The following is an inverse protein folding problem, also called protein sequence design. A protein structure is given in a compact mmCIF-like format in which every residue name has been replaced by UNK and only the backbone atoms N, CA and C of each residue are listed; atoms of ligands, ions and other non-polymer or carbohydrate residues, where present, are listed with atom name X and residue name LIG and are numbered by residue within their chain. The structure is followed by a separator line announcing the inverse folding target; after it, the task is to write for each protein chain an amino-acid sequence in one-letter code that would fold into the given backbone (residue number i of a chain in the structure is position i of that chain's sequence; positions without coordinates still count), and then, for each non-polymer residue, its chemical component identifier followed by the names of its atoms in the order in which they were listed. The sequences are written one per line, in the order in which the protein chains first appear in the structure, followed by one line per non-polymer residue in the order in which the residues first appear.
data_IF_939816602014
#
_entry.id   IF_939816602014
#
_cell.length_a   1.000
_cell.length_b   1.000
_cell.length_c   1.000
_cell.angle_alpha   90.00
_cell.angle_beta   90.00
_cell.angle_gamma   90.00
#
_symmetry.space_group_name_H-M   'P 1'
#
loop_
_entity.id
_entity.type
_entity.pdbx_description
1 polymer ?
#
# COMPACT_ATOMS: atom_id res chain seq x y z
N UNK A 1 -49.62 -6.18 -13.05
CA UNK A 1 -48.15 -6.14 -11.77
C UNK A 1 -47.10 -6.84 -12.83
N UNK A 2 -46.74 -6.09 -13.36
CA UNK A 2 -45.14 -6.59 -13.71
C UNK A 2 -44.13 -6.48 -12.23
N UNK A 3 -43.37 -7.91 -12.43
CA UNK A 3 -42.51 -7.73 -11.16
C UNK A 3 -41.43 -7.06 -11.47
N UNK A 4 -40.67 -6.05 -10.51
CA UNK A 4 -39.78 -5.17 -10.69
C UNK A 4 -38.55 -5.93 -11.32
N UNK A 5 -37.36 -5.12 -12.20
CA UNK A 5 -36.34 -5.52 -12.24
C UNK A 5 -35.13 -5.33 -11.02
N UNK A 6 -35.03 -6.26 -10.76
CA UNK A 6 -34.17 -6.05 -9.85
C UNK A 6 -32.45 -5.17 -9.89
N UNK A 7 -32.58 -4.37 -9.12
CA UNK A 7 -31.29 -3.26 -8.64
C UNK A 7 -29.94 -4.12 -8.60
N UNK A 8 -29.38 -4.85 -9.86
CA UNK A 8 -28.29 -5.50 -10.05
C UNK A 8 -26.89 -4.32 -9.14
N UNK A 9 -26.17 -4.68 -8.59
CA UNK A 9 -25.11 -4.12 -7.96
C UNK A 9 -24.43 -2.80 -8.72
N UNK A 10 -24.92 -1.63 -8.53
CA UNK A 10 -24.63 -0.62 -8.98
C UNK A 10 -22.98 -0.62 -9.02
N UNK A 11 -22.16 -0.81 -10.45
CA UNK A 11 -21.22 -0.75 -10.38
C UNK A 11 -20.21 0.49 -10.07
N UNK A 12 -19.71 1.49 -9.50
CA UNK A 12 -19.20 2.58 -9.62
C UNK A 12 -18.62 3.10 -10.14
N UNK A 13 -18.20 3.95 -11.69
CA UNK A 13 -17.57 3.64 -12.70
C UNK A 13 -16.19 4.53 -12.03
N UNK A 14 -15.48 4.15 -12.23
CA UNK A 14 -13.89 4.85 -11.56
C UNK A 14 -12.99 5.81 -13.16
N UNK A 15 -12.41 7.12 -12.72
CA UNK A 15 -11.49 7.52 -13.31
C UNK A 15 -10.02 7.44 -12.87
N UNK A 16 -9.16 6.65 -14.09
CA UNK A 16 -7.31 6.40 -13.56
C UNK A 16 -7.03 7.68 -14.41
N UNK A 17 -6.25 8.28 -13.89
CA UNK A 17 -5.30 9.41 -14.61
C UNK A 17 -4.26 8.82 -14.37
N UNK A 18 -3.08 8.90 -15.25
CA UNK A 18 -1.42 9.25 -14.92
C UNK A 18 -1.18 10.81 -14.74
N UNK A 19 -0.85 10.99 -13.25
CA UNK A 19 -0.13 12.42 -12.80
C UNK A 19 1.18 12.58 -12.53
N UNK A 20 2.05 13.56 -12.24
CA UNK A 20 3.41 13.97 -12.34
C UNK A 20 2.77 14.58 -10.52
N UNK A 21 4.19 14.16 -10.02
CA UNK A 21 4.29 15.22 -8.75
C UNK A 21 5.62 15.41 -8.25
N UNK A 22 5.71 16.42 -8.25
CA UNK A 22 7.11 17.25 -7.58
C UNK A 22 7.67 16.74 -6.54
N UNK A 23 8.87 16.52 -6.57
CA UNK A 23 9.93 16.06 -5.32
C UNK A 23 10.94 16.59 -5.16
N UNK A 24 11.56 17.28 -3.94
CA UNK A 24 13.08 17.39 -3.96
C UNK A 24 14.20 16.64 -4.96
N UNK A 25 14.16 15.44 -5.40
CA UNK A 25 14.90 14.83 -6.27
C UNK A 25 14.30 14.46 -7.58
N UNK A 26 13.04 15.41 -8.07
CA UNK A 26 12.39 15.37 -9.46
C UNK A 26 11.12 14.81 -9.55
N UNK A 27 10.59 14.29 -10.56
CA UNK A 27 9.13 14.10 -11.03
C UNK A 27 8.77 12.55 -10.31
N UNK A 28 7.76 12.67 -10.03
CA UNK A 28 7.31 10.94 -9.78
C UNK A 28 6.43 11.13 -10.67
N UNK A 29 5.78 9.65 -11.12
CA UNK A 29 5.03 9.92 -12.05
C UNK A 29 3.81 8.67 -11.49
N UNK A 30 3.01 9.00 -11.26
CA UNK A 30 2.12 8.24 -10.03
C UNK A 30 0.61 8.18 -10.80
N UNK A 31 -0.03 6.84 -10.33
CA UNK A 31 -1.59 6.44 -10.89
C UNK A 31 -2.37 7.12 -9.82
N UNK A 32 -3.64 7.94 -10.18
CA UNK A 32 -4.71 8.63 -9.58
C UNK A 32 -6.07 7.87 -10.34
N UNK A 33 -6.85 7.37 -9.06
CA UNK A 33 -7.81 6.86 -9.45
C UNK A 33 -8.90 6.94 -8.40
N UNK A 34 -10.40 7.51 -9.11
CA UNK A 34 -11.46 7.95 -8.20
C UNK A 34 -12.54 7.67 -8.51
N UNK A 35 -13.76 7.70 -7.93
CA UNK A 35 -15.26 7.67 -8.40
C UNK A 35 -15.30 9.04 -9.44
N UNK A 36 -16.15 8.02 -10.52
CA UNK A 36 -16.69 9.51 -11.32
C UNK A 36 -17.49 10.94 -10.90
N UNK A 37 -18.24 9.90 -9.86
CA UNK A 37 -19.18 11.02 -9.66
C UNK A 37 -19.17 11.43 -8.37
N UNK A 38 -19.69 12.06 -7.53
CA UNK A 38 -19.87 12.20 -6.01
C UNK A 38 -18.45 13.04 -5.20
N UNK A 39 -18.10 13.97 -6.46
CA UNK A 39 -17.26 14.77 -6.07
C UNK A 39 -16.02 14.45 -4.97
N UNK A 40 -15.44 14.92 -3.98
CA UNK A 40 -14.54 15.41 -3.16
C UNK A 40 -14.09 13.88 -2.35
N UNK A 41 -13.26 12.87 -2.42
CA UNK A 41 -13.39 11.33 -1.55
C UNK A 41 -12.48 11.39 -0.41
N UNK A 42 -12.11 10.39 0.36
CA UNK A 42 -11.56 10.18 1.59
C UNK A 42 -9.82 9.62 0.80
N UNK A 43 -9.02 10.15 1.12
CA UNK A 43 -7.64 9.64 0.23
C UNK A 43 -6.83 8.66 0.97
N UNK A 44 -6.35 7.92 0.07
CA UNK A 44 -5.67 6.68 -0.02
C UNK A 44 -4.32 6.64 -0.44
N UNK A 45 -3.16 6.46 0.15
CA UNK A 45 -2.10 6.66 -0.54
C UNK A 45 -1.20 5.68 -0.56
N UNK A 46 -1.36 4.73 -1.42
CA UNK A 46 -1.03 3.41 -1.99
C UNK A 46 0.55 3.27 -2.33
N UNK A 47 1.49 2.33 -1.45
CA UNK A 47 2.71 2.04 -1.62
C UNK A 47 2.69 0.55 -2.24
N UNK A 48 3.19 0.72 -3.37
CA UNK A 48 3.23 -0.51 -4.49
C UNK A 48 4.44 -1.44 -3.84
N UNK A 49 4.35 -2.88 -4.56
CA UNK A 49 5.26 -3.79 -4.14
C UNK A 49 6.73 -3.37 -4.78
N UNK A 50 7.69 -4.60 -4.66
CA UNK A 50 8.80 -4.21 -5.19
C UNK A 50 8.72 -4.48 -6.48
N UNK A 51 7.87 -5.19 -7.28
CA UNK A 51 8.06 -5.18 -8.65
C UNK A 51 7.60 -3.74 -9.28
N UNK A 52 6.92 -2.75 -8.92
CA UNK A 52 6.56 -1.72 -9.05
C UNK A 52 5.41 -0.92 -9.65
N UNK A 53 5.14 -0.04 -10.13
CA UNK A 53 3.78 0.68 -10.43
C UNK A 53 3.49 -0.10 -11.87
N UNK A 54 2.49 -0.99 -12.01
CA UNK A 54 2.06 -1.78 -13.10
C UNK A 54 0.63 -2.15 -13.29
N UNK A 55 0.19 -2.52 -14.63
CA UNK A 55 -1.45 -3.29 -14.37
C UNK A 55 -2.33 -3.33 -13.35
N UNK A 56 -1.65 -4.69 -12.46
CA UNK A 56 -2.37 -5.65 -11.60
C UNK A 56 -2.23 -3.95 -10.28
N UNK A 57 -1.21 -3.21 -10.07
CA UNK A 57 -1.55 -2.70 -9.15
C UNK A 57 -2.76 -1.20 -9.23
N UNK A 58 -3.06 -0.96 -10.65
CA UNK A 58 -3.62 0.29 -11.36
C UNK A 58 -4.99 -0.75 -11.05
N UNK A 59 -5.55 -2.07 -11.21
CA UNK A 59 -6.40 -2.69 -11.05
C UNK A 59 -7.41 -2.89 -9.25
N UNK A 60 -5.64 -3.02 -8.86
CA UNK A 60 -6.45 -3.08 -7.44
C UNK A 60 -6.61 -1.74 -6.79
N UNK A 61 -6.17 -0.46 -7.00
CA UNK A 61 -6.39 0.96 -6.30
C UNK A 61 -7.74 1.09 -7.31
N UNK A 62 -8.17 0.45 -8.74
CA UNK A 62 -9.37 0.63 -8.62
C UNK A 62 -10.86 0.18 -8.24
N UNK A 63 -10.38 -0.70 -8.03
CA UNK A 63 -11.40 -1.92 -7.18
C UNK A 63 -11.53 -1.25 -5.66
N UNK A 64 -10.00 0.00 -4.92
CA UNK A 64 -10.59 0.89 -4.16
C UNK A 64 -11.17 1.88 -3.73
N UNK A 65 -10.89 2.46 -5.39
CA UNK A 65 -11.60 3.38 -5.94
C UNK A 65 -13.07 2.97 -6.14
N UNK A 66 -13.80 2.20 -6.35
CA UNK A 66 -15.25 1.66 -7.01
C UNK A 66 -15.82 1.48 -5.27
N UNK A 67 -15.06 1.02 -4.12
CA UNK A 67 -15.58 1.30 -2.68
C UNK A 67 -15.81 2.65 -2.10
N UNK A 68 -15.59 3.97 -3.35
CA UNK A 68 -15.61 5.28 -3.00
C UNK A 68 -14.88 6.12 -2.28
N UNK A 69 -13.00 5.64 -2.73
CA UNK A 69 -12.15 6.23 -2.21
C UNK A 69 -10.86 6.93 -3.51
N UNK A 70 -10.37 7.89 -3.01
CA UNK A 70 -9.67 8.78 -4.15
C UNK A 70 -8.30 8.23 -3.79
N UNK A 71 -7.71 6.99 -4.66
CA UNK A 71 -6.45 6.26 -4.61
C UNK A 71 -4.74 7.05 -5.12
N UNK A 72 -3.99 7.33 -4.81
CA UNK A 72 -3.12 7.64 -5.05
C UNK A 72 -1.71 6.36 -5.23
N UNK A 73 -1.35 5.94 -6.25
CA UNK A 73 -0.42 4.69 -6.08
C UNK A 73 1.08 5.82 -7.35
N UNK A 74 2.18 5.99 -6.20
CA UNK A 74 3.10 6.47 -6.55
C UNK A 74 4.14 5.26 -7.27
N UNK A 75 5.29 5.98 -8.31
CA UNK A 75 6.27 4.90 -8.08
C UNK A 75 7.23 5.49 -7.54
N UNK A 76 7.29 4.89 -6.31
CA UNK A 76 8.81 5.36 -5.55
C UNK A 76 9.80 5.16 -5.79
N UNK A 77 10.18 4.33 -7.19
CA UNK A 77 11.40 4.39 -7.71
C UNK A 77 11.82 5.18 -9.14
N UNK A 78 10.99 6.73 -9.12
CA UNK A 78 11.58 7.24 -9.73
C UNK A 78 12.58 8.10 -10.19
N UNK A 79 13.21 8.35 -9.35
CA UNK A 79 14.75 7.67 -9.17
C UNK A 79 15.38 7.10 -10.57
N UNK A 80 15.09 6.43 -10.68
CA UNK A 80 15.21 5.36 -11.68
C UNK A 80 15.13 5.43 -13.12
N UNK A 81 13.65 6.56 -12.85
CA UNK A 81 12.94 6.30 -14.28
C UNK A 81 11.74 6.19 -14.20
N UNK A 82 10.86 6.73 -14.79
CA UNK A 82 9.09 6.54 -15.07
C UNK A 82 8.83 4.56 -15.08
N UNK A 83 7.61 4.59 -14.72
CA UNK A 83 7.17 2.93 -14.51
C UNK A 83 7.36 2.33 -15.56
N UNK A 84 7.29 1.64 -16.32
CA UNK A 84 7.90 0.54 -15.34
C UNK A 84 9.40 0.38 -15.39
N UNK A 85 10.21 0.78 -14.21
CA UNK A 85 11.23 1.00 -14.41
C UNK A 85 12.48 -0.72 -14.48
N UNK A 86 11.81 -1.43 -14.22
CA UNK A 86 12.00 -2.70 -15.28
C UNK A 86 11.20 -3.47 -16.02
N UNK A 87 11.33 -4.14 -17.19
CA UNK A 87 10.23 -4.97 -17.81
C UNK A 87 10.11 -6.15 -17.38
N UNK A 88 8.97 -6.46 -17.23
CA UNK A 88 8.09 -7.64 -16.07
C UNK A 88 7.25 -8.25 -17.24
N UNK A 89 7.31 -9.70 -16.97
CA UNK A 89 6.45 -10.73 -17.89
C UNK A 89 5.18 -10.44 -18.19
N UNK A 90 3.90 -11.03 -18.43
CA UNK A 90 2.79 -10.76 -18.34
C UNK A 90 2.05 -11.24 -16.35
N UNK A 91 2.87 -12.52 -16.19
CA UNK A 91 3.01 -13.49 -15.50
C UNK A 91 4.48 -13.88 -14.51
N UNK A 92 4.71 -13.53 -13.68
CA UNK A 92 5.43 -13.96 -13.09
C UNK A 92 5.62 -14.94 -12.10
N UNK A 93 6.25 -16.08 -12.50
CA UNK A 93 6.10 -17.71 -12.39
C UNK A 93 7.41 -17.55 -11.34
N UNK A 94 7.32 -18.53 -10.58
CA UNK A 94 8.49 -18.89 -9.48
C UNK A 94 9.97 -18.98 -10.18
N UNK A 95 9.88 -19.23 -11.07
CA UNK A 95 11.43 -19.68 -12.15
C UNK A 95 11.72 -17.72 -12.31
N UNK A 96 11.16 -17.56 -12.82
CA UNK A 96 11.21 -15.32 -13.25
C UNK A 96 12.07 -14.80 -11.83
N UNK A 97 11.18 -15.11 -10.91
CA UNK A 97 11.17 -14.05 -9.78
C UNK A 97 12.97 -13.77 -9.13
N UNK A 98 13.65 -14.93 -9.22
CA UNK A 98 14.96 -14.43 -8.96
C UNK A 98 15.54 -13.75 -9.69
N UNK A 99 15.57 -13.68 -11.13
CA UNK A 99 16.12 -12.97 -11.99
C UNK A 99 15.52 -10.98 -11.97
N UNK A 100 14.44 -11.42 -11.69
CA UNK A 100 13.69 -9.59 -11.53
C UNK A 100 13.77 -9.32 -10.36
N UNK A 101 14.19 -10.02 -8.97
CA UNK A 101 14.81 -9.43 -8.01
C UNK A 101 16.12 -9.23 -8.22
N UNK A 102 17.06 -9.81 -8.62
CA UNK A 102 18.71 -9.64 -9.00
C UNK A 102 18.12 -8.31 -9.78
N UNK A 103 17.40 -7.79 -10.71
CA UNK A 103 17.40 -6.56 -11.06
C UNK A 103 16.48 -5.38 -10.63
N UNK A 104 15.90 -5.75 -9.87
CA UNK A 104 15.25 -4.70 -8.92
C UNK A 104 15.98 -4.22 -7.56
N UNK A 105 17.16 -5.01 -7.73
CA UNK A 105 17.80 -4.82 -5.81
C UNK A 105 18.82 -3.83 -5.56
N UNK A 106 19.28 -3.25 -6.81
CA UNK A 106 19.94 -1.84 -6.71
C UNK A 106 19.17 -0.90 -6.34
N UNK A 107 17.77 -0.89 -7.28
CA UNK A 107 16.68 0.25 -7.32
C UNK A 107 16.39 0.12 -5.54
N UNK A 108 15.55 -0.86 -5.11
CA UNK A 108 15.20 -1.18 -3.59
C UNK A 108 16.42 -0.83 -2.71
N UNK A 109 17.29 -0.83 -2.96
CA UNK A 109 18.56 0.01 -1.74
C UNK A 109 18.72 0.96 -2.14
N UNK A 110 18.49 1.61 -3.35
CA UNK A 110 18.40 3.34 -3.24
C UNK A 110 17.26 4.25 -3.01
N UNK A 111 16.79 3.37 -2.26
CA UNK A 111 15.16 3.80 -1.59
C UNK A 111 15.38 3.78 -0.29
N UNK A 112 16.53 4.64 0.42
CA UNK A 112 16.74 4.49 1.76
C UNK A 112 15.03 5.17 2.57
N UNK A 113 15.17 4.93 3.60
CA UNK A 113 13.97 5.75 4.52
C UNK A 113 13.60 6.94 4.66
N UNK A 114 15.11 7.90 4.24
CA UNK A 114 14.95 9.53 4.26
C UNK A 114 14.34 9.68 3.39
N UNK A 115 14.89 9.49 2.13
CA UNK A 115 14.17 9.06 0.73
C UNK A 115 12.62 9.15 0.64
N UNK A 116 12.40 8.10 1.20
CA UNK A 116 11.24 7.27 0.79
C UNK A 116 10.12 8.66 1.66
N UNK A 117 10.66 8.78 3.14
CA UNK A 117 9.71 9.60 4.16
C UNK A 117 10.15 11.82 2.95
N UNK A 118 10.93 11.43 2.27
CA UNK A 118 10.94 13.02 2.09
C UNK A 118 9.92 12.85 0.63
N UNK A 119 9.45 12.17 -0.20
CA UNK A 119 8.75 11.80 -0.94
C UNK A 119 7.26 11.60 -0.51
N UNK A 120 7.66 11.01 0.54
CA UNK A 120 5.96 10.66 1.08
C UNK A 120 5.02 11.94 1.60
N UNK A 121 6.11 12.94 2.20
CA UNK A 121 5.96 14.22 2.59
C UNK A 121 5.50 15.16 1.19
N UNK A 122 6.02 15.20 -0.05
CA UNK A 122 5.75 15.07 -1.40
C UNK A 122 4.14 15.17 -1.81
N UNK A 123 3.99 13.32 -1.67
CA UNK A 123 2.58 13.11 -1.72
C UNK A 123 1.28 13.54 -1.15
N UNK A 124 1.78 13.43 0.57
CA UNK A 124 0.53 14.24 1.28
C UNK A 124 0.24 15.35 1.00
N UNK A 125 1.37 16.26 0.35
CA UNK A 125 0.83 17.81 0.25
C UNK A 125 0.04 17.38 -0.92
N UNK A 126 0.89 17.03 -2.42
CA UNK A 126 -0.10 16.91 -3.75
C UNK A 126 -1.17 16.32 -2.98
N UNK A 127 -2.31 15.27 -2.53
CA UNK A 127 -3.19 14.59 -1.99
C UNK A 127 -4.14 16.04 -1.44
N UNK A 128 -3.05 16.68 -0.57
CA UNK A 128 -4.05 17.64 0.77
C UNK A 128 -4.71 19.22 -1.13
N UNK A 129 -3.83 18.98 -1.97
CA UNK A 129 -3.91 20.08 -3.18
C UNK A 129 -5.10 19.38 -4.08
N UNK A 130 -4.97 17.77 -3.91
CA UNK A 130 -5.80 17.17 -4.87
C UNK A 130 -7.19 18.02 -4.82
N UNK A 131 -7.74 18.18 -5.98
CA UNK A 131 -9.80 18.40 -5.52
C UNK A 131 -10.56 17.23 -5.95
N UNK A 132 -10.09 15.93 -6.32
CA UNK A 132 -10.58 14.74 -6.29
C UNK A 132 -10.63 13.98 -4.30
N UNK A 133 -9.50 14.73 -3.73
CA UNK A 133 -9.30 14.24 -2.39
C UNK A 133 -10.10 15.07 -1.08
N UNK A 134 -10.90 14.12 -0.59
CA UNK A 134 -11.11 15.12 0.59
C UNK A 134 -9.88 16.09 1.62
N UNK A 135 -10.32 16.49 1.81
CA UNK A 135 -9.10 17.66 2.98
C UNK A 135 -9.41 16.41 4.09
N UNK A 136 -8.01 16.97 5.04
CA UNK A 136 -8.05 16.20 6.09
C UNK A 136 -6.83 15.15 5.96
N UNK A 137 -6.64 14.09 6.95
CA UNK A 137 -5.53 12.95 6.94
C UNK A 137 -6.21 12.04 6.79
N UNK A 138 -5.44 11.19 5.61
CA UNK A 138 -5.43 10.42 4.44
C UNK A 138 -4.77 8.92 5.35
N UNK A 139 -5.93 7.63 4.56
CA UNK A 139 -5.32 6.33 5.16
C UNK A 139 -4.26 6.04 4.27
N UNK A 140 -2.85 5.03 4.54
CA UNK A 140 -2.01 4.52 3.88
C UNK A 140 -1.73 2.89 3.95
N UNK A 141 -1.54 2.61 3.08
CA UNK A 141 -1.80 1.00 2.26
C UNK A 141 -0.69 0.80 1.62
N UNK A 142 0.20 -0.40 1.93
CA UNK A 142 1.32 -0.47 1.28
C UNK A 142 1.42 -2.72 1.07
N UNK A 143 1.75 -2.83 0.38
CA UNK A 143 2.41 -4.05 -0.13
C UNK A 143 4.09 -4.37 -0.42
N UNK A 144 4.16 -5.84 0.10
CA UNK A 144 5.32 -6.34 0.42
C UNK A 144 6.67 -5.19 1.21
N UNK A 145 7.59 -4.43 0.70
CA UNK A 145 7.89 -3.43 0.57
C UNK A 145 7.29 -2.05 1.02
N UNK A 146 6.35 -1.93 0.44
CA UNK A 146 5.41 -0.98 0.65
C UNK A 146 4.77 -0.99 2.23
N UNK A 147 4.51 -1.89 2.72
CA UNK A 147 3.95 -2.17 4.35
C UNK A 147 5.21 -1.67 5.07
N UNK A 148 6.42 -1.46 4.88
CA UNK A 148 7.23 -0.59 5.77
C UNK A 148 7.19 1.20 5.35
N UNK A 149 7.01 1.13 4.12
CA UNK A 149 6.70 2.64 3.53
C UNK A 149 5.27 3.25 4.24
N UNK A 150 4.36 2.23 4.24
CA UNK A 150 3.36 2.59 4.77
C UNK A 150 3.47 2.52 6.58
N UNK A 151 4.02 1.85 7.65
CA UNK A 151 4.04 2.48 9.19
C UNK A 151 5.05 3.36 9.01
N UNK A 152 5.82 3.67 8.52
CA UNK A 152 7.01 4.89 8.12
C UNK A 152 6.41 5.98 8.16
N UNK A 153 5.76 6.19 7.46
CA UNK A 153 4.41 7.10 6.86
C UNK A 153 3.78 7.89 7.87
N UNK A 154 3.42 6.50 8.76
CA UNK A 154 2.45 7.03 9.74
C UNK A 154 2.85 7.49 10.67
N UNK A 155 4.25 7.07 11.22
CA UNK A 155 4.89 7.44 12.25
C UNK A 155 5.61 8.76 11.78
N UNK A 156 5.95 9.13 10.54
CA UNK A 156 6.80 10.76 10.21
C UNK A 156 5.36 11.77 10.16
N UNK A 157 4.60 11.19 9.59
CA UNK A 157 3.50 12.16 9.58
C UNK A 157 2.09 11.79 10.63
N UNK A 158 2.02 11.69 11.51
CA UNK A 158 1.16 11.15 12.64
C UNK A 158 -0.05 12.31 12.60
N UNK A 159 -0.16 13.69 12.15
CA UNK A 159 -1.30 14.05 11.72
C UNK A 159 -1.69 14.48 10.65
N UNK A 160 -1.24 13.38 9.45
CA UNK A 160 -1.92 13.68 8.40
C UNK A 160 -2.13 11.88 7.93
N UNK A 161 -2.13 11.35 8.71
CA UNK A 161 -1.60 9.96 8.18
C UNK A 161 -3.54 9.19 10.12
N UNK A 162 -4.26 8.82 9.45
CA UNK A 162 -5.86 8.59 9.78
C UNK A 162 -5.57 6.94 9.99
N UNK A 163 -5.23 6.48 9.18
CA UNK A 163 -5.04 4.57 9.43
C UNK A 163 -3.60 4.44 8.64
N UNK A 164 -3.29 3.24 8.77
CA UNK A 164 -1.98 2.51 7.78
C UNK A 164 -2.68 1.14 7.68
N UNK A 165 -2.21 0.51 6.91
CA UNK A 165 -2.33 -1.50 6.31
C UNK A 165 -1.26 -1.60 5.92
N UNK A 166 -0.27 -2.86 6.26
CA UNK A 166 0.37 -3.43 5.53
C UNK A 166 -0.06 -4.92 5.47
N UNK A 167 0.48 -5.48 4.03
CA UNK A 167 -0.14 -6.68 3.42
C UNK A 167 1.13 -7.38 3.09
N UNK A 168 1.61 -8.70 3.51
CA UNK A 168 2.70 -9.36 3.44
C UNK A 168 3.68 -8.48 3.44
N UNK A 169 4.07 -7.97 4.17
CA UNK A 169 5.17 -7.38 4.95
C UNK A 169 6.61 -7.81 4.64
N UNK A 170 7.87 -7.63 4.12
CA UNK A 170 9.08 -8.01 4.57
C UNK A 170 9.92 -6.96 5.39
N UNK A 171 10.82 -7.59 6.44
CA UNK A 171 11.60 -6.66 7.50
C UNK A 171 10.86 -5.13 8.28
N UNK A 172 9.82 -5.92 8.83
CA UNK A 172 8.90 -4.91 9.46
C UNK A 172 9.77 -4.68 10.98
N UNK A 173 10.15 -5.38 11.76
CA UNK A 173 10.60 -5.33 12.70
C UNK A 173 12.38 -5.97 12.80
N UNK A 174 13.64 -5.70 11.89
CA UNK A 174 14.39 -6.31 12.40
C UNK A 174 15.14 -5.52 13.31
N UNK A 175 16.61 -6.15 13.97
CA UNK A 175 17.70 -5.03 14.75
C UNK A 175 17.84 -4.02 14.39
N UNK A 176 17.93 -4.03 12.65
CA UNK A 176 18.73 -2.65 12.23
C UNK A 176 18.31 -1.36 13.04
N UNK A 177 19.20 -0.54 13.11
CA UNK A 177 19.05 1.40 13.85
C UNK A 177 17.91 1.73 12.95
N UNK A 178 17.67 1.16 11.74
CA UNK A 178 16.64 2.48 10.73
C UNK A 178 15.27 1.50 10.99
N UNK A 179 15.10 -0.21 11.33
CA UNK A 179 13.94 -0.82 11.53
C UNK A 179 12.55 -0.04 11.16
N UNK A 180 11.77 -0.31 10.86
CA UNK A 180 10.35 0.04 10.72
C UNK A 180 9.22 0.16 11.68
N UNK A 181 9.62 -0.85 12.66
CA UNK A 181 9.31 -1.11 14.02
C UNK A 181 9.51 0.18 15.11
N UNK A 182 10.55 0.71 14.69
CA UNK A 182 11.16 1.74 15.60
C UNK A 182 10.04 3.23 15.91
N UNK A 183 9.12 3.44 14.85
CA UNK A 183 8.50 4.58 14.76
C UNK A 183 7.34 4.37 15.31
N UNK A 184 7.03 3.27 16.06
CA UNK A 184 5.70 3.27 16.63
C UNK A 184 5.39 4.22 17.53
N UNK A 185 6.07 4.16 18.78
CA UNK A 185 5.99 5.40 19.53
C UNK A 185 5.34 7.30 19.02
N UNK A 186 5.16 7.22 17.46
CA UNK A 186 5.33 8.37 17.07
C UNK A 186 3.65 8.45 16.03
N UNK A 187 3.46 6.87 16.07
CA UNK A 187 1.82 6.41 15.43
C UNK A 187 0.68 6.99 16.45
N UNK A 188 -0.44 7.86 15.95
CA UNK A 188 -1.26 8.24 16.05
C UNK A 188 -2.71 7.02 15.38
N UNK A 189 -2.20 6.80 13.87
CA UNK A 189 -3.35 5.95 13.31
C UNK A 189 -3.29 4.90 14.04
N UNK A 190 -4.55 4.59 13.80
CA UNK A 190 -5.17 2.82 13.53
C UNK A 190 -4.28 2.22 12.76
N UNK A 191 -3.55 1.03 13.03
CA UNK A 191 -2.95 0.40 11.89
C UNK A 191 -3.17 -1.65 11.60
N UNK A 192 -3.02 -1.90 10.83
CA UNK A 192 -3.76 -2.99 10.51
C UNK A 192 -2.76 -4.14 9.52
N UNK A 193 -1.85 -5.03 10.32
CA UNK A 193 -1.07 -5.83 8.93
C UNK A 193 -1.69 -6.97 9.13
N UNK A 194 -1.90 -7.35 7.98
CA UNK A 194 -2.20 -8.82 7.16
C UNK A 194 -0.34 -9.61 6.73
N UNK A 195 -0.14 -10.56 7.72
CA UNK A 195 1.26 -11.05 7.73
C UNK A 195 0.62 -12.41 6.61
N UNK A 196 1.85 -12.65 6.26
CA UNK A 196 1.99 -13.90 5.36
C UNK A 196 2.76 -15.25 6.36
N UNK A 197 2.01 -16.60 6.39
CA UNK A 197 2.22 -17.30 7.02
C UNK A 197 3.67 -17.68 6.20
N UNK A 198 3.76 -17.72 5.16
CA UNK A 198 4.99 -18.62 4.88
C UNK A 198 5.71 -17.89 4.36
N UNK A 199 6.38 -16.92 5.12
CA UNK A 199 7.44 -15.47 4.67
C UNK A 199 8.70 -15.32 5.31
N UNK A 200 9.77 -16.30 4.46
CA UNK A 200 11.10 -15.65 5.45
C UNK A 200 11.36 -14.71 4.99
N UNK A 201 11.14 -13.46 4.21
CA UNK A 201 11.25 -11.82 4.76
C UNK A 201 10.79 -11.78 5.98
N UNK A 202 9.63 -12.08 6.87
CA UNK A 202 8.94 -11.80 7.93
C UNK A 202 8.37 -13.14 9.08
N UNK A 203 9.91 -13.03 9.87
CA UNK A 203 9.54 -15.07 10.32
C UNK A 203 8.73 -14.02 11.76
N UNK A 204 8.34 -15.17 12.49
CA UNK A 204 7.55 -15.27 13.51
C UNK A 204 7.98 -14.31 14.75
N UNK A 205 9.48 -14.12 15.09
CA UNK A 205 10.00 -12.99 16.07
C UNK A 205 10.06 -12.06 15.49
N UNK A 206 9.67 -11.86 14.12
CA UNK A 206 9.80 -9.74 13.86
C UNK A 206 8.11 -9.69 13.79
N UNK A 207 7.74 -11.07 13.59
CA UNK A 207 5.92 -10.50 13.46
C UNK A 207 5.84 -9.89 15.03
N UNK A 208 6.06 -10.78 16.32
CA UNK A 208 5.84 -10.41 17.66
C UNK A 208 6.98 -9.51 18.14
N UNK A 209 7.56 -8.95 17.57
CA UNK A 209 8.52 -7.65 17.77
C UNK A 209 7.75 -6.71 17.70
N UNK A 210 7.03 -6.43 16.49
CA UNK A 210 5.94 -5.34 15.91
C UNK A 210 5.10 -5.39 16.73
N UNK A 211 4.34 -6.64 17.09
CA UNK A 211 3.29 -6.25 17.67
C UNK A 211 3.78 -5.93 19.43
N UNK A 212 4.92 -6.70 19.86
CA UNK A 212 4.99 -5.49 20.95
C UNK A 212 5.22 -3.97 20.94
N UNK A 213 5.91 -3.83 19.86
CA UNK A 213 6.42 -2.37 19.75
C UNK A 213 5.07 -1.48 19.75
N UNK A 214 4.00 -1.93 18.89
CA UNK A 214 2.66 -1.44 18.58
C UNK A 214 1.94 -1.03 20.13
N UNK A 215 1.86 -2.33 20.65
CA UNK A 215 1.03 -2.59 21.56
C UNK A 215 2.07 -1.60 22.96
N UNK A 216 3.32 -1.41 23.44
CA UNK A 216 4.02 -0.88 23.91
C UNK A 216 3.86 0.79 23.79
N UNK A 217 3.98 1.31 22.52
CA UNK A 217 3.05 2.55 22.00
C UNK A 217 1.82 3.19 22.55
N UNK A 218 1.34 2.14 22.64
CA UNK A 218 -0.40 2.68 22.90
C UNK A 218 -1.20 2.66 21.50
N UNK A 219 -0.38 2.24 20.36
CA UNK A 219 -1.09 2.14 18.87
C UNK A 219 -2.04 1.28 19.15
N UNK A 220 -3.73 1.68 18.45
CA UNK A 220 -4.57 0.75 18.42
C UNK A 220 -4.52 -0.10 16.77
N UNK A 221 -3.96 -1.11 17.35
CA UNK A 221 -3.66 -2.08 16.11
C UNK A 221 -4.20 -3.24 15.85
N UNK A 222 -4.02 -4.29 14.86
CA UNK A 222 -4.50 -5.29 14.63
C UNK A 222 -3.68 -5.96 13.52
N UNK A 223 -2.45 -7.00 14.05
CA UNK A 223 -2.05 -7.42 13.41
C UNK A 223 -2.87 -9.67 13.07
N UNK A 224 -2.56 -9.87 11.80
CA UNK A 224 -3.01 -10.99 11.60
C UNK A 224 -2.16 -12.03 10.69
N UNK A 225 -1.62 -13.55 10.53
CA UNK A 225 -1.69 -13.95 10.08
C UNK A 225 -2.05 -14.99 9.07
N UNK A 226 -2.15 -14.89 7.76
CA UNK A 226 -2.96 -15.35 7.31
C UNK A 226 -2.27 -16.57 6.76
N UNK A 227 -3.15 -17.97 7.68
CA UNK A 227 -2.93 -19.08 7.61
C UNK A 227 -2.73 -20.02 6.06
N UNK A 228 -1.47 -20.36 5.91
CA UNK A 228 -0.78 -20.81 4.18
C UNK A 228 -0.46 -20.16 3.70
N UNK A 229 -0.70 -18.30 3.83
CA UNK A 229 -0.67 -18.07 2.29
C UNK A 229 1.03 -17.42 2.62
N UNK A 230 1.61 -17.23 1.43
CA UNK A 230 2.86 -17.13 1.29
C UNK A 230 3.00 -15.43 0.86
N UNK A 231 4.29 -15.33 1.08
CA UNK A 231 4.93 -13.95 0.51
C UNK A 231 4.32 -13.15 -0.56
N UNK A 232 3.45 -11.86 -0.89
CA UNK A 232 3.33 -11.63 -2.36
C UNK A 232 1.46 -12.41 -2.42
N UNK A 233 1.13 -12.59 -1.49
CA UNK A 233 -0.60 -13.38 -1.89
C UNK A 233 -1.63 -12.52 -2.26
N UNK A 234 -1.85 -11.14 -2.58
CA UNK A 234 -2.25 -10.23 -2.80
C UNK A 234 -2.13 -10.08 -4.40
N UNK A 235 -0.96 -10.51 -5.47
CA UNK A 235 -0.42 -10.18 -6.47
C UNK A 235 -1.56 -11.65 -7.89
N UNK A 236 -2.27 -11.37 -8.04
CA UNK A 236 -3.12 -12.21 -9.08
C UNK A 236 -2.01 -12.61 -10.31
N UNK A 237 -1.11 -11.18 -10.50
CA UNK A 237 0.15 -11.20 -11.73
C UNK A 237 1.29 -12.15 -11.55
N UNK A 238 1.26 -12.78 -10.43
CA UNK A 238 2.44 -13.98 -9.53
C UNK A 238 1.80 -15.19 -9.42
N UNK A 239 3.27 -16.15 -9.23
CA UNK A 239 2.42 -17.45 -8.74
C UNK A 239 2.44 -17.48 -7.33
N UNK A 240 2.75 -16.46 -6.59
CA UNK A 240 2.55 -16.62 -5.08
C UNK A 240 0.90 -15.81 -4.83
N UNK A 241 0.18 -15.67 -5.61
CA UNK A 241 -1.16 -15.35 -5.33
C UNK A 241 -2.31 -16.30 -4.68
N UNK A 242 -2.57 -15.71 -3.50
CA UNK A 242 -3.62 -17.03 -2.83
C UNK A 242 -5.09 -15.81 -2.73
N UNK A 243 -6.30 -16.64 -3.89
CA UNK A 243 -7.12 -15.69 -3.43
C UNK A 243 -8.15 -15.93 -2.23
N UNK A 244 -8.12 -16.40 -1.53
CA UNK A 244 -8.32 -16.51 -0.15
C UNK A 244 -8.13 -15.69 0.75
N UNK A 245 -6.79 -15.78 0.50
CA UNK A 245 -5.75 -14.73 1.26
C UNK A 245 -6.23 -12.91 0.73
N UNK A 246 -6.49 -13.09 -0.32
CA UNK A 246 -6.92 -11.82 -0.97
C UNK A 246 -7.91 -11.06 -0.69
N UNK A 247 -8.78 -11.88 -0.58
CA UNK A 247 -10.17 -11.73 -0.23
C UNK A 247 -10.50 -11.13 1.11
N UNK A 248 -10.06 -11.91 1.87
CA UNK A 248 -9.23 -11.51 3.35
C UNK A 248 -8.93 -10.57 3.64
N UNK A 249 -7.62 -9.98 2.67
CA UNK A 249 -7.03 -8.77 2.93
C UNK A 249 -7.82 -7.85 2.47
N UNK A 250 -9.08 -8.11 1.73
CA UNK A 250 -9.52 -6.96 1.16
C UNK A 250 -10.46 -6.55 1.71
N UNK A 251 -11.69 -7.97 2.69
CA UNK A 251 -12.08 -7.63 3.90
C UNK A 251 -11.90 -6.50 4.91
N UNK A 252 -10.44 -6.81 5.09
CA UNK A 252 -9.29 -6.55 6.22
C UNK A 252 -9.46 -4.58 6.15
N UNK A 253 -8.85 -4.56 4.78
CA UNK A 253 -8.64 -2.97 4.12
C UNK A 253 -10.00 -2.21 3.95
N UNK A 254 -10.85 -2.54 3.78
CA UNK A 254 -12.32 -1.88 3.49
C UNK A 254 -13.06 -1.77 4.98
N UNK A 255 -12.76 -2.59 5.98
CA UNK A 255 -12.79 -2.46 7.00
C UNK A 255 -12.57 -1.24 8.25
N UNK A 256 -10.95 -1.40 7.73
CA UNK A 256 -10.09 -0.63 8.34
C UNK A 256 -10.49 0.92 8.06
N UNK A 257 -10.94 0.90 6.86
CA UNK A 257 -10.95 2.42 5.95
C UNK A 257 -12.54 2.66 6.69
N UNK A 258 -13.45 1.98 5.90
CA UNK A 258 -15.13 2.36 6.85
C UNK A 258 -14.93 2.73 7.73
N UNK A 259 -14.03 2.58 9.04
CA UNK A 259 -14.13 3.06 10.84
C UNK A 259 -13.32 3.95 10.63
N UNK A 260 -12.48 4.79 9.94
CA UNK A 260 -11.74 5.67 9.72
C UNK A 260 -12.00 7.00 9.19
N UNK A 261 -13.37 6.68 8.31
CA UNK A 261 -13.75 7.76 7.54
C UNK A 261 -15.31 7.59 7.59
#
# INVERSE_FOLDING_TARGET
VSPGEGDGPVVTAVRGTDVDIRTEDGTVDAYLTRPVEGGARPAVLWYMDAYGLRPRLREMADRLARAGYTVLVPNVFHRRGRAPVVELPEFIDAGARPEIFRRLRPTMRALTPERAMRDAGAYLRWLAECPAAAGGPVAVTGYCMGAALALRTAGAYPDRVAAAAGFHGGRLATDAPDSPHLVAGRITAEVYFGHADRDRSLPPEQIERLERALTDAGVRHRCEVYAGAGHGYTQSDTAAYDKEADERHWAALLGLLARTF
#
